data_IF_490992848792
#
_entry.id   IF_490992848792
#
_cell.length_a   1.000
_cell.length_b   1.000
_cell.length_c   1.000
_cell.angle_alpha   90.00
_cell.angle_beta   90.00
_cell.angle_gamma   90.00
#
_symmetry.space_group_name_H-M   'P 1'
#
loop_
_entity.id
_entity.type
_entity.pdbx_description
1 polymer ?
#
# COMPACT_ATOMS: atom_id res chain seq x y z
N UNK A 1 24.54 -17.13 49.38
CA UNK A 1 26.02 -17.21 48.49
C UNK A 1 25.64 -17.44 46.98
N UNK A 2 25.01 -18.52 46.95
CA UNK A 2 24.80 -19.09 45.52
C UNK A 2 23.69 -18.23 44.42
N UNK A 3 22.69 -17.55 45.06
CA UNK A 3 21.86 -16.55 44.05
C UNK A 3 22.43 -15.76 43.62
N UNK A 4 23.55 -14.88 44.01
CA UNK A 4 24.33 -13.80 43.70
C UNK A 4 24.89 -14.01 42.87
N UNK A 5 25.22 -15.35 42.61
CA UNK A 5 26.16 -16.12 41.66
C UNK A 5 25.60 -16.40 40.43
N UNK A 6 24.44 -16.51 40.57
CA UNK A 6 23.23 -17.34 39.67
C UNK A 6 22.61 -15.83 38.35
N UNK A 7 22.37 -14.90 39.18
CA UNK A 7 22.22 -13.56 38.67
C UNK A 7 23.22 -12.77 38.60
N UNK A 8 24.62 -13.17 38.99
CA UNK A 8 25.16 -12.82 38.20
C UNK A 8 25.84 -13.57 36.46
N UNK A 9 25.63 -14.49 37.01
CA UNK A 9 25.91 -14.96 35.50
C UNK A 9 24.64 -15.23 34.38
N UNK A 10 23.70 -14.80 35.31
CA UNK A 10 22.47 -14.62 33.85
C UNK A 10 22.35 -13.35 33.07
N UNK A 11 22.96 -12.15 34.24
CA UNK A 11 23.42 -10.58 33.42
C UNK A 11 24.61 -10.93 32.71
N UNK A 12 25.65 -11.41 33.26
CA UNK A 12 27.09 -11.80 32.16
C UNK A 12 26.46 -12.61 30.68
N UNK A 13 26.22 -13.76 31.14
CA UNK A 13 25.56 -13.91 29.67
C UNK A 13 24.72 -13.10 28.79
N UNK A 14 23.74 -12.08 29.08
CA UNK A 14 22.67 -10.81 28.85
C UNK A 14 23.52 -9.85 28.00
N UNK A 15 24.96 -9.27 29.12
CA UNK A 15 25.60 -8.35 28.29
C UNK A 15 26.38 -8.75 27.26
N UNK A 16 26.88 -10.07 27.25
CA UNK A 16 27.89 -10.57 26.25
C UNK A 16 26.70 -10.53 25.01
N UNK A 17 25.55 -11.08 25.32
CA UNK A 17 25.21 -11.35 24.01
C UNK A 17 24.29 -10.00 23.55
N UNK A 18 24.03 -9.19 23.97
CA UNK A 18 23.69 -7.66 23.42
C UNK A 18 25.05 -7.08 22.94
N UNK A 19 25.93 -7.29 23.61
CA UNK A 19 27.31 -6.63 22.51
C UNK A 19 27.76 -7.64 21.24
N UNK A 20 27.40 -8.38 21.61
CA UNK A 20 27.27 -9.67 20.20
C UNK A 20 26.54 -9.11 19.52
N UNK A 21 25.62 -8.58 19.56
CA UNK A 21 24.42 -8.25 18.40
C UNK A 21 24.68 -6.88 18.54
N UNK A 22 24.87 -5.67 19.29
CA UNK A 22 25.77 -4.25 18.59
C UNK A 22 27.00 -4.37 18.12
N UNK A 23 27.47 -5.41 18.11
CA UNK A 23 28.71 -5.31 17.19
C UNK A 23 28.67 -5.58 16.11
N UNK A 24 27.45 -6.64 15.76
CA UNK A 24 26.81 -7.13 14.69
C UNK A 24 26.45 -6.34 13.67
N UNK A 25 25.34 -5.60 14.69
CA UNK A 25 24.58 -4.13 13.64
C UNK A 25 25.71 -3.11 13.23
N UNK A 26 26.87 -2.83 13.89
CA UNK A 26 27.95 -1.80 13.95
C UNK A 26 28.77 -2.15 12.67
N UNK A 27 28.76 -3.87 12.73
CA UNK A 27 29.80 -4.46 11.22
C UNK A 27 29.27 -4.76 10.31
N UNK A 28 27.62 -5.01 10.10
CA UNK A 28 26.94 -5.51 9.17
C UNK A 28 25.74 -4.42 8.58
N UNK A 29 25.89 -3.02 9.46
CA UNK A 29 24.32 -2.35 8.85
C UNK A 29 25.10 -1.47 8.06
N UNK A 30 24.66 -2.51 6.43
CA UNK A 30 24.83 -2.40 5.34
C UNK A 30 22.91 -1.94 4.95
N UNK A 31 22.35 -0.75 4.84
CA UNK A 31 21.38 -0.32 4.53
C UNK A 31 19.89 -0.96 4.72
N UNK A 32 19.51 -1.04 6.22
CA UNK A 32 18.20 -1.55 6.72
C UNK A 32 17.79 0.60 7.41
N UNK A 33 17.14 0.71 6.76
CA UNK A 33 16.19 1.90 6.88
C UNK A 33 15.73 1.58 8.81
N UNK A 34 16.24 2.95 9.22
CA UNK A 34 16.09 2.95 10.47
C UNK A 34 14.01 3.38 10.45
N UNK A 35 13.32 2.94 11.22
CA UNK A 35 12.33 3.40 11.69
C UNK A 35 12.73 4.24 13.12
N UNK A 36 12.92 5.55 13.09
CA UNK A 36 13.13 6.09 14.46
C UNK A 36 12.58 7.44 14.02
N UNK A 37 12.00 8.20 15.01
CA UNK A 37 11.09 9.29 15.16
C UNK A 37 11.70 10.47 15.47
N UNK A 38 12.44 11.42 14.74
CA UNK A 38 13.02 12.23 14.83
C UNK A 38 13.50 13.52 13.23
N UNK A 39 12.85 14.79 13.56
CA UNK A 39 13.28 15.98 12.73
C UNK A 39 14.32 16.30 12.58
N UNK A 40 14.76 16.11 10.93
CA UNK A 40 16.00 16.61 10.63
C UNK A 40 15.73 16.75 9.06
N UNK A 41 15.85 17.91 8.38
CA UNK A 41 15.79 17.98 7.19
C UNK A 41 17.41 17.50 6.65
N UNK A 42 17.51 16.46 5.29
CA UNK A 42 18.62 16.51 4.99
C UNK A 42 18.53 15.48 3.91
N UNK A 43 18.56 15.70 2.90
CA UNK A 43 18.48 14.74 1.21
C UNK A 43 20.41 14.00 1.56
N UNK A 44 20.23 13.45 1.77
CA UNK A 44 21.45 12.05 1.75
C UNK A 44 20.93 11.42 0.64
N UNK A 45 21.24 11.82 -0.54
CA UNK A 45 21.56 11.20 -1.71
C UNK A 45 22.41 9.49 -1.21
N UNK A 46 21.89 8.77 -1.35
CA UNK A 46 23.03 7.54 -1.24
C UNK A 46 23.47 7.39 -2.68
N UNK A 47 24.87 7.47 -2.56
CA UNK A 47 26.24 7.53 -3.75
C UNK A 47 26.06 6.22 -3.62
N UNK A 48 25.94 5.48 -5.11
CA UNK A 48 26.29 4.43 -5.68
C UNK A 48 27.94 4.46 -5.74
N UNK A 49 28.43 3.54 -5.58
CA UNK A 49 30.09 3.60 -5.94
C UNK A 49 30.52 3.21 -7.32
N UNK A 50 29.23 3.08 -7.99
CA UNK A 50 29.69 2.78 -9.44
C UNK A 50 28.39 2.77 -10.25
N UNK A 51 28.28 3.94 -11.34
CA UNK A 51 27.40 3.90 -12.45
C UNK A 51 27.75 3.48 -13.53
N UNK A 52 26.98 2.66 -13.72
CA UNK A 52 27.35 1.81 -15.50
C UNK A 52 26.70 2.79 -16.52
N UNK A 53 27.16 3.89 -16.91
CA UNK A 53 26.35 4.37 -17.89
C UNK A 53 25.83 3.79 -19.33
N UNK A 54 25.12 3.54 -19.26
CA UNK A 54 24.42 2.38 -20.18
C UNK A 54 23.48 3.29 -21.10
N UNK A 55 23.55 4.77 -21.24
CA UNK A 55 22.78 5.59 -22.19
C UNK A 55 21.49 5.31 -22.16
N UNK A 56 20.83 4.87 -21.05
CA UNK A 56 19.22 4.85 -21.35
C UNK A 56 18.55 5.74 -19.89
N UNK A 57 18.02 7.03 -20.02
CA UNK A 57 17.23 7.46 -19.38
C UNK A 57 16.10 7.07 -18.18
N UNK A 58 16.53 7.63 -17.32
CA UNK A 58 15.19 6.55 -16.11
C UNK A 58 14.39 6.33 -16.47
N UNK A 59 13.92 4.97 -16.21
CA UNK A 59 12.99 4.27 -16.17
C UNK A 59 13.21 3.26 -15.02
N UNK A 60 11.71 3.10 -14.01
CA UNK A 60 12.36 2.25 -12.72
C UNK A 60 12.50 0.63 -13.80
N UNK A 61 13.74 0.31 -12.72
CA UNK A 61 13.80 -1.19 -12.99
C UNK A 61 13.08 -2.48 -12.36
N UNK A 62 12.26 -3.15 -13.09
CA UNK A 62 10.99 -3.88 -12.51
C UNK A 62 11.63 -5.04 -14.00
N UNK A 63 11.94 -6.54 -13.66
CA UNK A 63 12.15 -7.38 -15.00
C UNK A 63 10.94 -7.39 -16.16
N UNK A 64 12.08 -6.83 -17.25
CA UNK A 64 11.34 -6.53 -18.56
C UNK A 64 10.71 -8.07 -18.96
N UNK A 65 9.42 -8.39 -18.78
CA UNK A 65 8.15 -9.25 -18.95
C UNK A 65 7.72 -8.05 -19.45
N UNK A 66 6.73 -8.07 -20.68
CA UNK A 66 5.83 -7.00 -21.21
C UNK A 66 5.03 -6.58 -20.32
N UNK A 67 4.65 -5.47 -19.62
CA UNK A 67 3.83 -5.39 -18.59
C UNK A 67 2.31 -5.36 -19.63
N UNK A 68 1.66 -6.91 -19.19
CA UNK A 68 0.64 -6.51 -19.84
C UNK A 68 -0.35 -5.81 -19.11
N UNK A 69 -1.55 -4.99 -19.84
CA UNK A 69 -1.77 -3.51 -19.80
C UNK A 69 -3.57 -3.95 -18.66
N UNK A 70 -3.38 -3.38 -17.67
CA UNK A 70 -4.17 -3.58 -17.08
C UNK A 70 -5.81 -3.86 -17.61
N UNK A 71 -5.83 -3.30 -18.77
CA UNK A 71 -7.10 -3.49 -19.56
C UNK A 71 -7.33 -4.99 -20.18
N UNK A 72 -6.29 -5.62 -20.56
CA UNK A 72 -6.57 -7.20 -20.49
C UNK A 72 -6.75 -8.03 -19.57
N UNK A 73 -6.38 -7.41 -18.12
CA UNK A 73 -6.26 -8.38 -16.80
C UNK A 73 -7.74 -8.12 -16.51
N UNK A 74 -8.59 -6.73 -16.76
CA UNK A 74 -9.48 -6.70 -16.35
C UNK A 74 -10.55 -7.29 -17.34
N UNK A 75 -10.00 -7.60 -18.43
CA UNK A 75 -11.21 -8.39 -19.57
C UNK A 75 -11.62 -9.89 -19.23
N UNK A 76 -10.31 -10.51 -18.58
CA UNK A 76 -10.17 -11.90 -18.32
C UNK A 76 -10.47 -11.61 -16.59
N UNK A 77 -11.40 -11.21 -15.84
CA UNK A 77 -11.74 -10.77 -14.67
C UNK A 77 -12.93 -11.98 -14.37
N UNK A 78 -12.43 -12.07 -12.60
CA UNK A 78 -13.51 -13.69 -12.12
C UNK A 78 -14.48 -12.08 -11.39
N UNK A 79 -15.97 -11.89 -11.09
CA UNK A 79 -16.23 -11.21 -10.08
C UNK A 79 -16.36 -11.99 -9.22
N UNK A 80 -16.85 -13.35 -9.05
CA UNK A 80 -17.04 -14.36 -8.30
C UNK A 80 -15.68 -14.34 -7.17
N UNK A 81 -14.63 -14.49 -7.70
CA UNK A 81 -13.85 -13.92 -7.19
C UNK A 81 -13.58 -12.65 -6.15
N UNK A 82 -13.86 -11.46 -6.44
CA UNK A 82 -13.80 -10.11 -6.54
C UNK A 82 -14.82 -10.05 -5.22
N UNK A 83 -16.17 -10.87 -4.52
CA UNK A 83 -16.24 -10.65 -3.59
C UNK A 83 -15.22 -11.04 -2.45
N UNK A 84 -14.36 -12.29 -2.65
CA UNK A 84 -13.94 -12.46 -1.63
C UNK A 84 -12.73 -11.37 -1.13
N UNK A 85 -12.57 -10.63 -2.48
CA UNK A 85 -11.42 -9.78 -1.74
C UNK A 85 -12.19 -8.27 -1.78
N UNK A 86 -13.38 -8.21 -1.53
CA UNK A 86 -14.44 -7.15 -0.90
C UNK A 86 -14.19 -7.25 0.40
N UNK A 87 -13.62 -8.56 1.45
CA UNK A 87 -13.51 -8.20 3.05
C UNK A 87 -12.59 -7.68 3.24
N UNK A 88 -11.33 -7.23 2.54
CA UNK A 88 -10.82 -5.90 3.08
C UNK A 88 -11.61 -4.81 3.39
N UNK A 89 -12.46 -4.46 2.58
CA UNK A 89 -13.28 -3.15 2.21
C UNK A 89 -14.57 -3.32 3.08
N UNK A 90 -15.23 -4.00 3.48
CA UNK A 90 -16.32 -4.16 3.95
C UNK A 90 -16.75 -3.70 5.59
N UNK A 91 -15.48 -3.48 6.36
CA UNK A 91 -15.09 -2.78 7.93
C UNK A 91 -16.09 -1.77 7.35
N UNK A 92 -15.69 -0.71 6.45
CA UNK A 92 -15.83 0.51 6.16
C UNK A 92 -16.71 1.24 5.34
N UNK A 93 -16.81 0.53 3.91
CA UNK A 93 -17.75 0.15 3.14
C UNK A 93 -18.85 -0.67 3.00
N UNK A 94 -20.44 0.11 2.79
CA UNK A 94 -21.27 -0.64 2.44
C UNK A 94 -21.47 -1.37 0.84
N UNK A 95 -22.30 -2.09 0.14
CA UNK A 95 -22.46 -1.89 -0.62
C UNK A 95 -24.01 -1.78 -1.52
N UNK A 96 -24.59 -1.59 -0.42
CA UNK A 96 -26.40 -1.28 -0.39
C UNK A 96 -26.12 0.05 -0.57
N UNK A 97 -26.99 0.79 -1.86
CA UNK A 97 -27.24 2.22 -1.99
C UNK A 97 -27.48 2.87 -0.99
N UNK A 98 -26.79 4.11 -1.03
CA UNK A 98 -27.01 5.36 0.33
C UNK A 98 -26.34 4.19 1.79
N UNK A 99 -25.89 3.58 1.90
CA UNK A 99 -25.79 3.45 3.35
C UNK A 99 -24.07 3.29 3.40
N UNK A 100 -24.23 4.60 4.03
CA UNK A 100 -22.57 5.11 4.26
C UNK A 100 -22.23 4.87 5.41
N UNK A 101 -20.62 4.23 5.74
CA UNK A 101 -20.29 3.90 6.86
C UNK A 101 -18.52 4.66 7.06
N UNK A 102 -18.02 4.09 7.62
CA UNK A 102 -16.95 5.06 7.62
C UNK A 102 -16.04 5.45 6.30
N UNK A 103 -16.46 4.58 5.74
CA UNK A 103 -16.51 5.11 3.91
C UNK A 103 -17.45 4.98 3.23
N UNK A 104 -17.58 5.43 2.16
CA UNK A 104 -18.79 6.08 1.16
C UNK A 104 -19.29 4.84 0.75
N UNK A 105 -20.71 4.36 0.44
CA UNK A 105 -21.17 3.18 -0.19
C UNK A 105 -20.60 3.17 -1.64
N UNK A 106 -20.30 1.82 -1.71
CA UNK A 106 -20.06 1.46 -3.00
C UNK A 106 -20.79 0.98 -4.34
N UNK A 107 -21.68 0.74 -3.88
CA UNK A 107 -23.56 0.36 -4.91
C UNK A 107 -23.16 1.46 -5.75
N UNK A 108 -22.76 1.16 -7.01
CA UNK A 108 -23.10 1.69 -8.42
C UNK A 108 -21.45 2.58 -8.75
N UNK A 109 -20.24 2.40 -8.35
CA UNK A 109 -19.47 2.72 -7.83
C UNK A 109 -18.51 3.56 -9.43
N UNK A 110 -18.50 1.84 -10.15
CA UNK A 110 -18.08 2.26 -11.20
C UNK A 110 -18.63 2.96 -12.77
N UNK A 111 -17.80 4.58 -13.40
CA UNK A 111 -18.76 5.08 -13.80
C UNK A 111 -19.36 6.46 -13.10
N UNK A 112 -19.64 6.61 -11.48
CA UNK A 112 -20.05 7.09 -10.27
C UNK A 112 -18.95 8.23 -11.17
N UNK A 113 -19.14 9.91 -10.33
CA UNK A 113 -18.56 10.79 -10.19
C UNK A 113 -17.73 10.83 -8.82
N UNK A 114 -16.73 10.85 -9.13
CA UNK A 114 -15.21 10.84 -7.75
C UNK A 114 -16.08 12.19 -6.65
N UNK A 115 -16.05 11.89 -5.38
CA UNK A 115 -16.88 12.41 -4.52
C UNK A 115 -18.47 12.58 -4.41
N UNK A 116 -18.73 11.77 -5.15
CA UNK A 116 -19.95 12.07 -5.67
C UNK A 116 -21.38 11.43 -5.23
N UNK A 117 -20.74 10.71 -3.71
CA UNK A 117 -22.23 10.04 -2.41
C UNK A 117 -22.42 11.14 -1.89
N UNK A 118 -23.70 11.49 -1.58
CA UNK A 118 -24.70 12.13 -1.25
C UNK A 118 -24.32 12.14 0.54
N UNK A 119 -24.47 12.90 1.52
CA UNK A 119 -24.14 12.95 2.78
C UNK A 119 -23.01 12.76 3.55
N UNK A 120 -21.54 12.06 2.45
CA UNK A 120 -20.37 11.47 2.77
C UNK A 120 -19.27 12.84 3.09
N UNK A 121 -18.46 13.09 4.25
CA UNK A 121 -17.68 13.95 4.30
C UNK A 121 -16.33 13.81 3.52
N UNK A 122 -16.33 13.74 1.96
CA UNK A 122 -14.86 13.88 1.36
C UNK A 122 -13.65 14.66 2.39
N UNK A 123 -12.50 14.51 1.90
CA UNK A 123 -11.07 15.49 2.02
C UNK A 123 -11.17 16.42 0.81
N UNK A 124 -12.05 16.07 -0.42
CA UNK A 124 -11.47 16.94 -1.28
C UNK A 124 -10.61 16.84 -2.34
N UNK A 125 -9.37 15.79 -1.85
CA UNK A 125 -8.43 15.84 -2.42
C UNK A 125 -8.24 14.41 -3.76
N UNK A 126 -9.64 13.38 -3.69
CA UNK A 126 -9.67 12.34 -4.79
C UNK A 126 -10.33 13.07 -5.87
N UNK A 127 -10.90 14.29 -5.93
CA UNK A 127 -11.79 15.08 -7.61
C UNK A 127 -10.31 15.63 -7.79
N UNK A 128 -9.53 15.90 -7.03
CA UNK A 128 -8.45 16.58 -7.91
C UNK A 128 -7.44 15.51 -9.17
N UNK A 129 -7.68 14.73 -8.58
CA UNK A 129 -6.65 13.55 -9.50
C UNK A 129 -7.86 12.87 -10.30
N UNK A 130 -8.88 12.60 -10.35
CA UNK A 130 -9.90 11.73 -10.83
C UNK A 130 -11.50 12.76 -11.11
N UNK A 131 -12.51 12.54 -12.10
CA UNK A 131 -13.24 13.14 -12.25
C UNK A 131 -14.17 12.54 -12.01
N UNK A 132 -14.33 10.31 -12.60
CA UNK A 132 -15.12 9.72 -12.57
C UNK A 132 -14.49 8.22 -12.42
N UNK A 133 -15.23 7.60 -11.57
CA UNK A 133 -14.21 6.15 -11.29
C UNK A 133 -14.20 5.05 -12.69
N UNK A 134 -13.93 5.15 -13.00
CA UNK A 134 -13.50 4.37 -14.27
C UNK A 134 -12.63 3.18 -13.80
N UNK A 135 -12.76 1.79 -14.68
CA UNK A 135 -11.61 1.01 -14.20
C UNK A 135 -9.93 0.94 -13.97
N UNK A 136 -9.67 2.27 -14.97
CA UNK A 136 -8.00 2.48 -14.69
C UNK A 136 -8.04 3.01 -13.29
N UNK A 137 -8.93 4.47 -13.26
CA UNK A 137 -8.82 5.03 -11.98
C UNK A 137 -9.08 4.23 -10.65
N UNK A 138 -10.20 3.33 -10.60
CA UNK A 138 -9.91 2.45 -9.50
C UNK A 138 -8.45 1.75 -9.46
N UNK A 139 -8.11 1.07 -10.52
CA UNK A 139 -6.94 0.26 -10.61
C UNK A 139 -5.68 0.90 -9.96
N UNK A 140 -5.32 2.20 -9.89
CA UNK A 140 -4.43 2.96 -9.72
C UNK A 140 -4.67 3.56 -8.44
N UNK A 141 -5.83 3.85 -7.95
CA UNK A 141 -6.00 4.07 -6.62
C UNK A 141 -5.90 2.85 -5.64
N UNK A 142 -6.44 1.94 -5.87
CA UNK A 142 -6.42 0.69 -5.25
C UNK A 142 -5.09 0.17 -5.46
N UNK A 143 -3.97 0.08 -6.13
CA UNK A 143 -2.75 -0.29 -5.93
C UNK A 143 -2.20 0.79 -4.78
N UNK A 144 -2.51 1.97 -4.84
CA UNK A 144 -1.58 2.68 -3.48
C UNK A 144 -2.65 4.28 -3.41
N UNK A 145 -3.75 3.82 -2.71
CA UNK A 145 -4.38 4.99 -2.40
C UNK A 145 -4.21 6.33 -1.97
N UNK A 146 -3.01 6.41 -1.09
CA UNK A 146 -1.84 7.47 -0.39
C UNK A 146 -1.27 8.20 -1.97
N UNK A 147 -0.81 7.33 -2.63
CA UNK A 147 -0.11 7.56 -3.47
C UNK A 147 -0.53 8.42 -4.99
N UNK A 148 -1.49 7.57 -4.98
CA UNK A 148 -2.67 8.21 -6.04
C UNK A 148 -3.51 9.89 -5.58
N UNK A 149 -4.31 9.65 -4.48
CA UNK A 149 -4.45 10.85 -3.89
C UNK A 149 -3.92 11.51 -2.52
N UNK A 150 -2.76 11.79 -2.31
CA UNK A 150 -2.08 12.47 -1.16
C UNK A 150 -3.53 12.95 -0.75
N UNK A 151 -3.14 12.63 0.97
CA UNK A 151 -4.34 13.13 1.67
C UNK A 151 -5.46 13.06 1.88
N UNK A 152 -6.13 11.50 1.11
CA UNK A 152 -7.14 10.86 1.07
C UNK A 152 -7.81 10.73 2.68
N UNK A 153 -8.33 10.41 3.11
CA UNK A 153 -8.62 9.64 4.56
C UNK A 153 -8.75 8.62 4.50
N UNK A 154 -8.96 7.77 3.54
CA UNK A 154 -8.94 6.41 3.42
C UNK A 154 -7.46 5.89 3.78
N UNK A 155 -7.26 5.01 4.55
CA UNK A 155 -6.21 4.50 5.36
C UNK A 155 -5.67 2.90 4.89
N UNK A 156 -6.59 2.19 3.96
CA UNK A 156 -6.26 1.42 2.95
C UNK A 156 -4.76 1.52 2.75
N UNK A 157 -4.06 0.28 2.47
CA UNK A 157 -2.43 -0.04 2.53
C UNK A 157 -2.51 0.00 1.03
N UNK A 158 -3.19 -0.49 -0.36
CA UNK A 158 -3.86 -0.97 -1.31
C UNK A 158 -3.34 -2.49 -1.47
N UNK A 159 -3.59 -2.95 -2.97
CA UNK A 159 -3.90 -4.33 -2.98
C UNK A 159 -2.66 -4.12 -4.19
N UNK A 160 -1.56 -5.30 -3.98
CA UNK A 160 -1.01 -5.29 -5.10
C UNK A 160 -0.99 -6.08 -6.61
N UNK A 161 -1.39 -7.13 -6.24
CA UNK A 161 -1.72 -7.82 -7.12
C UNK A 161 -2.74 -7.24 -7.87
N UNK A 162 -2.78 -7.11 -9.54
CA UNK A 162 -3.58 -6.84 -10.72
C UNK A 162 -4.51 -7.64 -10.99
N UNK A 163 -4.81 -9.04 -10.74
CA UNK A 163 -5.79 -9.81 -10.85
C UNK A 163 -6.70 -9.74 -9.90
N UNK A 164 -6.31 -9.50 -8.49
CA UNK A 164 -7.03 -8.97 -7.30
C UNK A 164 -8.01 -8.16 -7.09
N UNK A 165 -7.37 -6.54 -8.04
CA UNK A 165 -7.60 -5.48 -8.27
C UNK A 165 -8.74 -5.76 -9.54
N UNK A 166 -8.87 -6.40 -10.48
CA UNK A 166 -9.51 -6.39 -11.57
C UNK A 166 -10.62 -7.46 -11.27
N UNK A 167 -10.75 -8.51 -10.15
CA UNK A 167 -11.58 -8.96 -9.87
C UNK A 167 -12.50 -8.08 -9.26
N UNK A 168 -12.00 -7.69 -8.28
CA UNK A 168 -12.75 -6.79 -7.04
C UNK A 168 -13.41 -5.84 -7.72
N UNK A 169 -12.97 -4.96 -9.33
CA UNK A 169 -13.24 -3.86 -9.93
C UNK A 169 -14.55 -4.62 -10.31
N UNK A 170 -14.49 -5.25 -11.44
CA UNK A 170 -15.60 -5.99 -12.28
C UNK A 170 -16.71 -6.42 -11.16
N UNK A 171 -16.48 -7.30 -9.59
CA UNK A 171 -17.12 -7.75 -8.63
C UNK A 171 -18.50 -6.05 -8.46
N UNK A 172 -17.58 -5.33 -8.36
CA UNK A 172 -18.13 -4.18 -7.76
C UNK A 172 -18.89 -3.66 -9.10
N UNK A 173 -18.72 -3.71 -10.14
CA UNK A 173 -19.38 -3.11 -11.41
C UNK A 173 -20.43 -3.77 -11.53
N UNK A 174 -20.53 -4.93 -11.08
CA UNK A 174 -21.95 -6.21 -11.25
C UNK A 174 -23.34 -5.71 -9.87
N UNK A 175 -22.73 -4.99 -9.49
CA UNK A 175 -23.86 -4.96 -8.21
C UNK A 175 -25.15 -3.54 -8.68
N UNK A 176 -24.43 -3.29 -9.64
CA UNK A 176 -25.91 -1.97 -10.23
C UNK A 176 -25.78 -2.28 -11.57
N UNK A 177 -25.98 -3.53 -12.09
CA UNK A 177 -26.22 -4.02 -13.64
C UNK A 177 -27.83 -5.13 -13.43
#
# INVERSE_FOLDING_TARGET
MTATKIVGAICGTFLVFLLGNFAGELIYHVGASDHGDGHGDGHGKVVQAYTIDTGVTDDHGGDDEPEIPFSEIYAAADPAKGEGEFKACKSCHKVEDGANGTGPHLYGLVGRAVGGVDGFGYSGNLVKVAQTWGVEELNLFLENPKGYAPGTKMSYRGMKDPEDRANLIAWLDSLDD
#
